data_IF_794949594486
#
_entry.id   IF_794949594486
#
_cell.length_a   1.000
_cell.length_b   1.000
_cell.length_c   1.000
_cell.angle_alpha   90.00
_cell.angle_beta   90.00
_cell.angle_gamma   90.00
#
_symmetry.space_group_name_H-M   'P 1'
#
loop_
_entity.id
_entity.type
_entity.pdbx_description
1 polymer ?
#
# COMPACT_ATOMS: atom_id res chain seq x y z
N UNK A 1 6.82 -27.26 24.49
CA UNK A 1 6.28 -25.77 23.62
C UNK A 1 7.45 -25.07 22.85
N UNK A 2 7.49 -24.91 21.79
CA UNK A 2 9.07 -24.40 20.54
C UNK A 2 8.79 -23.02 20.43
N UNK A 3 10.60 -22.77 20.95
CA UNK A 3 10.67 -21.15 20.17
C UNK A 3 9.32 -20.57 19.27
N UNK A 4 9.33 -19.55 19.57
CA UNK A 4 8.76 -19.07 18.47
C UNK A 4 10.10 -17.99 17.85
N UNK A 5 10.54 -18.42 16.77
CA UNK A 5 11.50 -18.34 15.66
C UNK A 5 11.61 -16.73 15.58
N UNK A 6 12.22 -15.89 17.19
CA UNK A 6 12.16 -14.61 16.12
C UNK A 6 12.88 -14.34 15.36
N UNK A 7 12.08 -13.91 14.14
CA UNK A 7 12.69 -13.82 12.68
C UNK A 7 13.45 -12.56 12.66
N UNK A 8 14.56 -12.54 13.34
CA UNK A 8 15.21 -10.96 13.08
C UNK A 8 15.79 -10.59 12.22
N UNK A 9 15.00 -9.50 11.76
CA UNK A 9 14.79 -8.89 9.97
C UNK A 9 15.85 -7.92 10.70
N UNK A 10 16.75 -7.37 9.78
CA UNK A 10 17.99 -6.61 9.89
C UNK A 10 17.06 -5.10 9.31
N UNK A 11 16.88 -3.85 10.04
CA UNK A 11 16.38 -2.84 10.13
C UNK A 11 16.18 -2.70 8.56
N UNK A 12 17.49 -2.49 7.84
CA UNK A 12 18.13 -2.14 6.44
C UNK A 12 16.90 -3.09 5.33
N UNK A 13 16.23 -4.69 6.06
CA UNK A 13 15.67 -5.52 4.85
C UNK A 13 14.33 -5.21 4.91
N UNK A 14 14.02 -4.57 6.32
CA UNK A 14 12.46 -4.28 6.73
C UNK A 14 12.46 -2.44 6.33
N UNK A 15 13.22 -1.35 5.76
CA UNK A 15 13.18 -0.71 4.55
C UNK A 15 12.95 -0.93 3.94
N UNK A 16 14.03 -1.61 2.71
CA UNK A 16 14.08 -1.75 1.61
C UNK A 16 12.69 -2.98 0.74
N UNK A 17 11.93 -3.76 2.24
CA UNK A 17 10.74 -4.39 1.17
C UNK A 17 9.74 -3.10 1.83
N UNK A 18 9.97 -2.33 2.95
CA UNK A 18 8.55 -1.33 2.76
C UNK A 18 8.52 -0.41 1.71
N UNK A 19 9.97 0.12 1.25
CA UNK A 19 9.99 1.01 -0.60
C UNK A 19 9.65 -0.21 -1.32
N UNK A 20 10.28 -1.66 -1.52
CA UNK A 20 9.47 -2.31 -2.40
C UNK A 20 7.81 -2.53 -2.87
N UNK A 21 6.89 -2.38 -1.45
CA UNK A 21 5.70 -2.41 -1.56
C UNK A 21 5.09 -1.25 -1.78
N UNK A 22 5.66 0.11 -1.77
CA UNK A 22 5.42 1.47 -2.47
C UNK A 22 5.60 1.32 -3.57
N UNK A 23 6.63 1.12 -3.98
CA UNK A 23 7.08 0.76 -5.85
C UNK A 23 6.28 0.22 -6.73
N UNK A 24 5.56 -1.02 -6.05
CA UNK A 24 4.50 -1.77 -6.49
C UNK A 24 3.55 -1.15 -6.43
N UNK A 25 2.93 -0.06 -4.91
CA UNK A 25 1.73 0.09 -5.17
C UNK A 25 1.39 1.23 -6.21
N UNK A 26 2.28 2.35 -6.40
CA UNK A 26 2.41 3.12 -7.15
C UNK A 26 2.34 2.47 -8.64
N UNK A 27 3.27 1.47 -9.14
CA UNK A 27 3.02 0.84 -10.30
C UNK A 27 1.90 0.36 -10.47
N UNK A 28 1.22 -0.51 -9.66
CA UNK A 28 -0.52 -0.78 -9.64
C UNK A 28 -1.43 0.37 -10.19
N UNK A 29 -1.21 1.52 -9.01
CA UNK A 29 -2.16 2.59 -9.21
C UNK A 29 -1.66 3.06 -11.08
N UNK A 30 -0.44 3.53 -11.35
CA UNK A 30 -0.18 4.04 -12.51
C UNK A 30 -0.95 2.44 -13.68
N UNK A 31 -0.70 1.58 -13.81
CA UNK A 31 -1.41 0.70 -14.80
C UNK A 31 -2.81 0.37 -14.75
N UNK A 32 -3.46 0.61 -13.37
CA UNK A 32 -5.05 0.74 -13.32
C UNK A 32 -5.31 2.30 -13.75
N UNK A 33 -4.80 2.94 -13.59
CA UNK A 33 -5.19 4.71 -14.36
C UNK A 33 -5.11 4.82 -15.70
N UNK A 34 -4.11 4.03 -16.56
CA UNK A 34 -4.15 3.51 -17.82
C UNK A 34 -5.56 2.76 -18.41
N UNK A 35 -5.87 1.65 -18.08
CA UNK A 35 -7.10 0.82 -18.10
C UNK A 35 -8.12 1.48 -18.07
N UNK A 36 -8.47 2.47 -16.55
CA UNK A 36 -9.65 3.36 -16.61
C UNK A 36 -9.76 4.23 -17.41
N UNK A 37 -8.69 4.32 -18.26
CA UNK A 37 -8.59 5.59 -18.93
C UNK A 37 -9.37 4.73 -20.42
N UNK A 38 -9.01 4.02 -20.90
CA UNK A 38 -9.45 2.91 -22.00
C UNK A 38 -10.47 2.35 -21.59
N UNK A 39 -10.97 1.83 -20.36
CA UNK A 39 -12.22 1.54 -20.00
C UNK A 39 -13.36 2.21 -20.53
N UNK A 40 -13.08 3.96 -20.22
CA UNK A 40 -14.16 4.94 -20.21
C UNK A 40 -14.07 5.49 -21.76
N UNK A 41 -13.73 4.56 -22.72
CA UNK A 41 -13.93 4.88 -23.96
C UNK A 41 -15.02 4.51 -24.74
N UNK A 42 -15.45 3.95 -23.75
CA UNK A 42 -17.22 3.26 -23.94
C UNK A 42 -18.08 4.28 -24.16
N UNK A 43 -17.89 5.62 -23.83
CA UNK A 43 -18.88 6.48 -23.79
C UNK A 43 -19.38 7.00 -25.36
N UNK A 44 -17.93 6.45 -25.84
CA UNK A 44 -18.24 6.78 -27.56
C UNK A 44 -19.20 6.04 -27.99
N UNK A 45 -19.52 4.95 -27.15
CA UNK A 45 -20.82 3.87 -28.39
C UNK A 45 -22.05 4.73 -28.46
N UNK A 46 -22.68 5.74 -28.19
CA UNK A 46 -23.65 7.06 -28.85
C UNK A 46 -24.28 6.55 -28.16
N UNK A 47 -25.51 7.56 -28.28
CA UNK A 47 -26.92 7.49 -27.00
C UNK A 47 -27.73 6.92 -27.80
N UNK A 48 -27.57 6.09 -28.88
CA UNK A 48 -28.81 5.48 -29.94
C UNK A 48 -29.48 4.46 -29.02
N UNK A 49 -30.61 3.98 -28.75
CA UNK A 49 -31.25 2.33 -28.06
C UNK A 49 -30.03 1.20 -28.08
N UNK A 50 -29.19 0.91 -28.16
CA UNK A 50 -28.71 -0.05 -28.21
C UNK A 50 -27.31 0.11 -27.32
N UNK A 51 -26.80 1.83 -27.76
CA UNK A 51 -25.61 2.18 -26.69
C UNK A 51 -26.20 2.22 -25.19
N UNK A 52 -26.86 2.74 -25.32
CA UNK A 52 -28.07 3.11 -24.15
C UNK A 52 -28.08 1.77 -23.41
N UNK A 53 -28.95 0.54 -23.96
CA UNK A 53 -28.67 -0.92 -23.06
C UNK A 53 -27.70 -1.11 -22.77
N UNK A 54 -26.41 -1.37 -24.07
CA UNK A 54 -25.22 -1.32 -23.64
C UNK A 54 -24.32 -1.02 -22.27
N UNK A 55 -24.39 0.08 -22.09
CA UNK A 55 -23.55 1.11 -20.91
C UNK A 55 -24.39 0.79 -20.02
N UNK A 56 -25.91 0.88 -19.59
CA UNK A 56 -26.99 0.14 -18.57
C UNK A 56 -26.29 -1.14 -17.98
N UNK A 57 -25.67 -2.05 -18.87
CA UNK A 57 -25.12 -3.55 -18.60
C UNK A 57 -24.09 -3.29 -17.99
N UNK A 58 -23.01 -2.18 -18.45
CA UNK A 58 -21.51 -2.25 -18.60
C UNK A 58 -21.49 -1.38 -17.53
N UNK A 59 -21.74 0.15 -16.95
CA UNK A 59 -21.62 0.41 -15.58
C UNK A 59 -21.43 0.38 -14.33
N UNK A 60 -22.63 -0.44 -13.67
CA UNK A 60 -22.51 -1.42 -12.67
C UNK A 60 -21.60 -2.31 -12.31
N UNK A 61 -20.63 -3.00 -13.23
CA UNK A 61 -19.43 -3.88 -13.70
C UNK A 61 -18.43 -2.91 -13.40
N UNK A 62 -18.04 -1.91 -13.61
CA UNK A 62 -16.79 -0.52 -14.13
C UNK A 62 -17.18 0.36 -13.16
N UNK A 63 -17.99 0.35 -12.47
CA UNK A 63 -17.82 0.69 -11.27
C UNK A 63 -17.53 0.16 -9.87
N UNK A 64 -17.89 -0.87 -9.38
CA UNK A 64 -17.35 -2.36 -8.98
C UNK A 64 -15.67 -2.38 -9.10
N UNK A 65 -15.14 -2.62 -10.51
CA UNK A 65 -14.42 -3.11 -10.65
C UNK A 65 -13.06 -1.72 -10.14
N UNK A 66 -13.63 -0.58 -10.36
CA UNK A 66 -13.24 0.89 -10.29
C UNK A 66 -12.80 0.31 -8.08
N UNK A 67 -13.76 0.52 -7.98
CA UNK A 67 -14.07 -0.03 -6.42
C UNK A 67 -13.59 -0.45 -5.96
N UNK A 68 -13.05 -1.92 -6.57
CA UNK A 68 -12.05 -3.20 -6.16
C UNK A 68 -10.59 -2.64 -6.22
N UNK A 69 -9.86 -1.88 -7.69
CA UNK A 69 -9.07 -1.84 -8.00
C UNK A 69 -8.56 -0.63 -6.39
N UNK A 70 -9.20 0.26 -6.48
CA UNK A 70 -9.04 1.35 -5.62
C UNK A 70 -8.49 0.67 -3.91
N UNK A 71 -9.29 0.05 -3.73
CA UNK A 71 -9.51 -0.51 -2.40
C UNK A 71 -7.81 -1.41 -2.07
N UNK A 72 -7.50 -2.15 -3.78
CA UNK A 72 -6.05 -2.75 -3.17
C UNK A 72 -4.88 -1.97 -3.27
N UNK A 73 -5.25 -0.68 -4.20
CA UNK A 73 -4.04 0.75 -4.69
C UNK A 73 -4.03 0.47 -2.76
N UNK A 74 -4.72 0.82 -1.78
CA UNK A 74 -5.13 1.69 -0.68
C UNK A 74 -4.26 1.07 0.18
N UNK A 75 -4.95 -0.50 0.10
CA UNK A 75 -4.23 -1.62 0.92
C UNK A 75 -2.85 -1.64 1.29
N UNK A 76 -2.30 -1.84 -0.50
CA UNK A 76 -0.78 -1.94 -0.43
C UNK A 76 -0.01 -0.74 0.21
N UNK A 77 -0.74 0.88 -0.17
CA UNK A 77 -0.11 2.48 0.17
C UNK A 77 0.03 1.76 1.82
N UNK A 78 -1.18 1.28 2.33
CA UNK A 78 -0.98 0.76 3.89
C UNK A 78 0.26 0.06 4.55
N UNK A 79 0.28 -1.25 3.98
CA UNK A 79 0.92 -1.77 3.72
C UNK A 79 2.31 -1.38 4.12
N UNK A 80 2.99 -0.57 3.14
CA UNK A 80 3.91 0.17 2.93
C UNK A 80 4.33 0.96 4.31
N UNK A 81 3.22 2.00 4.27
CA UNK A 81 3.04 2.90 5.28
C UNK A 81 2.90 2.29 7.01
N UNK A 82 2.67 1.06 7.00
CA UNK A 82 2.74 0.44 8.37
C UNK A 82 4.40 -0.18 8.77
N UNK A 83 5.02 -0.71 7.28
CA UNK A 83 6.44 -1.21 7.89
C UNK A 83 7.59 0.02 7.74
N UNK A 84 7.04 1.15 6.94
CA UNK A 84 8.31 2.68 7.40
C UNK A 84 7.93 2.99 8.97
N UNK A 85 6.50 3.12 9.22
CA UNK A 85 6.38 3.13 10.90
C UNK A 85 7.06 2.05 11.98
N UNK A 86 6.96 0.89 11.70
CA UNK A 86 7.99 0.11 12.26
C UNK A 86 9.23 0.22 12.73
N UNK A 87 9.92 0.36 11.52
CA UNK A 87 10.96 0.75 11.27
C UNK A 87 11.35 1.70 12.07
N UNK A 88 10.87 2.97 11.86
CA UNK A 88 10.71 4.30 12.69
C UNK A 88 10.96 3.87 13.92
N UNK A 89 9.77 3.09 14.72
CA UNK A 89 9.39 2.48 16.20
C UNK A 89 10.53 2.36 16.94
N UNK A 90 11.55 0.81 15.53
CA UNK A 90 12.70 0.63 16.46
C UNK A 90 14.00 1.26 16.17
N UNK A 91 14.01 1.93 15.89
CA UNK A 91 15.20 2.64 15.46
C UNK A 91 15.02 4.00 16.80
N UNK A 92 13.82 4.67 17.02
CA UNK A 92 13.83 5.47 17.66
C UNK A 92 13.95 4.77 19.27
N UNK A 93 12.97 3.47 19.52
CA UNK A 93 13.42 2.65 20.43
C UNK A 93 14.71 2.16 21.40
N UNK A 94 15.55 2.14 19.73
CA UNK A 94 17.05 1.44 19.80
C UNK A 94 18.36 2.96 20.63
N UNK A 95 17.38 4.38 19.98
CA UNK A 95 18.35 5.35 20.18
C UNK A 95 18.03 5.58 21.53
N UNK A 96 17.00 5.71 22.15
CA UNK A 96 16.17 5.79 23.46
C UNK A 96 16.91 4.81 24.78
N UNK A 97 17.22 3.17 24.72
CA UNK A 97 17.73 2.57 25.05
C UNK A 97 19.31 2.98 25.13
N UNK A 98 19.82 3.18 23.92
CA UNK A 98 21.55 3.56 23.76
C UNK A 98 21.75 4.96 24.92
N UNK A 99 20.82 5.98 24.86
CA UNK A 99 20.72 6.82 25.85
C UNK A 99 20.66 6.80 27.22
N UNK A 100 19.61 6.25 27.61
CA UNK A 100 19.88 5.38 28.79
C UNK A 100 21.08 4.64 29.60
N UNK A 101 21.55 3.66 28.44
CA UNK A 101 22.56 2.95 28.84
C UNK A 101 23.74 3.97 28.77
N UNK A 102 24.06 4.98 28.08
CA UNK A 102 24.78 6.53 28.17
C UNK A 102 25.00 7.18 29.47
N UNK A 103 23.70 6.94 30.49
CA UNK A 103 23.78 8.02 31.57
C UNK A 103 23.83 6.76 32.75
N UNK A 104 25.18 6.00 33.03
CA UNK A 104 25.50 5.46 34.52
C UNK A 104 25.71 6.40 35.00
N UNK A 105 25.02 7.20 36.14
CA UNK A 105 26.54 7.87 37.10
C UNK A 105 25.60 8.88 37.47
N UNK A 106 24.56 9.55 37.57
CA UNK A 106 23.91 10.91 38.41
C UNK A 106 23.19 10.34 39.63
N UNK A 107 23.90 9.56 40.05
CA UNK A 107 23.65 9.40 41.90
C UNK A 107 23.81 10.58 42.50
N UNK A 108 22.84 11.21 43.03
CA UNK A 108 22.63 12.22 44.21
C UNK A 108 23.54 11.78 45.71
#
# INVERSE_FOLDING_TARGET
MADGDQVEMAIGDAELFATRLGVLGDGLNQAWSTAAGRLAAVEQLGAGPMGARFLAAYHPTDAQLRGAAAEAVDRVGRLSGAGRQSVRAYDNGSARAASAMAEPGRDY
#
